data_IF_286064796597
#
_entry.id   IF_286064796597
#
_cell.length_a   1.000
_cell.length_b   1.000
_cell.length_c   1.000
_cell.angle_alpha   90.00
_cell.angle_beta   90.00
_cell.angle_gamma   90.00
#
_symmetry.space_group_name_H-M   'P 1'
#
loop_
_entity.id
_entity.type
_entity.pdbx_description
1 polymer ?
#
# COMPACT_ATOMS: atom_id res chain seq x y z
N UNK A 1 -73.37 -14.95 -21.46
CA UNK A 1 -72.82 -16.06 -21.34
C UNK A 1 -70.96 -15.97 -21.69
N UNK A 2 -70.70 -17.12 -20.98
CA UNK A 2 -69.59 -17.30 -21.22
C UNK A 2 -68.13 -16.20 -20.58
N UNK A 3 -67.69 -17.19 -19.10
CA UNK A 3 -65.93 -17.09 -18.54
C UNK A 3 -65.48 -16.44 -17.85
N UNK A 4 -64.94 -17.07 -16.41
CA UNK A 4 -63.34 -17.07 -15.95
C UNK A 4 -63.34 -16.01 -14.78
N UNK A 5 -63.12 -17.12 -13.52
CA UNK A 5 -62.27 -16.67 -12.43
C UNK A 5 -62.81 -15.66 -11.05
N UNK A 6 -62.68 -16.55 -10.30
CA UNK A 6 -61.72 -16.65 -8.78
C UNK A 6 -62.32 -17.42 -7.55
N UNK A 7 -61.63 -17.91 -7.24
CA UNK A 7 -60.84 -18.24 -5.86
C UNK A 7 -62.67 -18.38 -4.52
N UNK A 8 -62.67 -18.89 -3.52
CA UNK A 8 -61.31 -18.98 -2.63
C UNK A 8 -61.31 -20.53 -1.21
N UNK A 9 -60.03 -19.86 -0.40
CA UNK A 9 -60.10 -20.79 0.53
C UNK A 9 -61.27 -21.37 2.09
N UNK A 10 -60.61 -22.31 2.69
CA UNK A 10 -61.17 -22.73 4.42
C UNK A 10 -61.17 -23.80 4.64
N UNK A 11 -60.74 -24.54 5.55
CA UNK A 11 -60.75 -25.23 6.88
C UNK A 11 -61.10 -26.58 6.96
N UNK A 12 -60.52 -26.76 8.11
CA UNK A 12 -61.09 -28.15 9.07
C UNK A 12 -60.79 -29.67 9.18
N UNK A 13 -59.96 -29.77 10.20
CA UNK A 13 -59.80 -31.51 10.41
C UNK A 13 -60.68 -32.17 11.38
N UNK A 14 -61.42 -32.91 11.69
CA UNK A 14 -62.18 -33.58 12.04
C UNK A 14 -62.19 -35.28 12.34
N UNK A 15 -61.09 -36.23 12.86
CA UNK A 15 -61.62 -36.76 14.35
C UNK A 15 -62.79 -37.84 13.55
N UNK A 16 -63.07 -39.18 13.37
CA UNK A 16 -62.46 -40.15 14.33
C UNK A 16 -63.04 -41.65 14.18
N UNK A 17 -61.98 -42.24 14.90
CA UNK A 17 -63.03 -43.74 15.53
C UNK A 17 -63.31 -45.15 14.63
N UNK A 18 -63.16 -46.62 15.55
CA UNK A 18 -63.22 -47.55 15.43
C UNK A 18 -62.97 -48.88 14.46
N UNK A 19 -62.22 -49.45 14.54
CA UNK A 19 -62.73 -51.06 15.47
C UNK A 19 -61.89 -51.92 15.78
N UNK A 20 -61.16 -52.95 17.11
CA UNK A 20 -60.96 -54.64 17.19
C UNK A 20 -59.93 -54.97 17.14
N UNK A 21 -59.43 -55.62 18.39
CA UNK A 21 -58.89 -56.94 17.94
C UNK A 21 -58.08 -57.15 17.85
N UNK A 22 -56.71 -57.89 18.41
CA UNK A 22 -56.55 -59.28 19.61
C UNK A 22 -55.56 -59.50 20.12
N UNK A 23 -55.15 -59.65 21.10
CA UNK A 23 -54.04 -60.05 21.76
C UNK A 23 -53.46 -61.66 21.19
N UNK A 24 -52.50 -61.56 20.35
CA UNK A 24 -51.31 -62.52 20.57
C UNK A 24 -49.98 -61.84 19.51
N UNK A 25 -48.64 -62.31 20.37
CA UNK A 25 -48.17 -61.42 20.15
C UNK A 25 -46.73 -60.62 20.67
N UNK A 26 -47.44 -60.70 22.23
CA UNK A 26 -46.12 -60.34 23.20
C UNK A 26 -44.92 -60.85 23.81
N UNK A 27 -44.81 -62.37 22.95
CA UNK A 27 -43.56 -62.98 23.09
C UNK A 27 -42.68 -62.33 22.01
N UNK A 28 -43.15 -62.52 20.79
CA UNK A 28 -41.95 -62.15 19.90
C UNK A 28 -41.81 -60.99 19.55
N UNK A 29 -42.05 -59.70 20.22
CA UNK A 29 -41.68 -58.76 20.52
C UNK A 29 -40.58 -58.20 21.70
N UNK A 30 -40.55 -59.02 22.76
CA UNK A 30 -39.38 -59.21 23.90
C UNK A 30 -38.27 -59.63 23.09
N UNK A 31 -38.09 -61.08 22.46
CA UNK A 31 -37.09 -61.51 21.39
C UNK A 31 -36.48 -60.06 20.65
N UNK A 32 -36.97 -59.26 19.89
CA UNK A 32 -37.12 -58.79 18.86
C UNK A 32 -36.07 -57.29 19.88
N UNK A 33 -37.01 -56.51 20.89
CA UNK A 33 -36.15 -55.80 21.71
C UNK A 33 -35.15 -55.88 22.20
N UNK A 34 -34.45 -57.15 22.56
CA UNK A 34 -33.23 -57.21 22.70
C UNK A 34 -32.00 -57.54 22.02
N UNK A 35 -32.60 -58.38 21.26
CA UNK A 35 -31.84 -57.69 19.75
C UNK A 35 -31.88 -56.37 19.02
N UNK A 36 -32.57 -55.08 18.95
CA UNK A 36 -32.53 -54.26 18.55
C UNK A 36 -31.70 -52.93 20.02
N UNK A 37 -31.65 -53.56 21.42
CA UNK A 37 -31.21 -53.05 22.28
C UNK A 37 -29.31 -53.80 22.22
N UNK A 38 -28.85 -54.72 21.77
CA UNK A 38 -27.51 -55.38 21.93
C UNK A 38 -27.03 -54.38 20.39
N UNK A 39 -27.72 -54.10 19.33
CA UNK A 39 -27.46 -53.09 18.14
C UNK A 39 -27.56 -52.03 18.50
N UNK A 40 -28.59 -51.34 19.18
CA UNK A 40 -27.83 -49.90 19.52
C UNK A 40 -26.55 -49.89 20.61
N UNK A 41 -26.56 -50.55 21.36
CA UNK A 41 -25.18 -50.74 22.25
C UNK A 41 -23.75 -50.82 21.45
N UNK A 42 -24.22 -51.31 20.35
CA UNK A 42 -22.93 -51.60 19.37
C UNK A 42 -22.21 -50.16 19.00
N UNK A 43 -23.92 -49.29 18.31
CA UNK A 43 -23.72 -47.91 18.08
C UNK A 43 -23.41 -46.83 18.79
N UNK A 44 -23.29 -47.24 19.87
CA UNK A 44 -23.03 -46.55 21.16
C UNK A 44 -21.76 -46.50 21.38
N UNK A 45 -21.08 -47.48 20.92
CA UNK A 45 -19.44 -46.98 21.06
C UNK A 45 -18.55 -46.71 19.94
N UNK A 46 -19.10 -46.79 19.06
CA UNK A 46 -18.37 -45.86 17.80
C UNK A 46 -18.90 -44.35 17.27
N UNK A 47 -19.85 -43.82 18.22
CA UNK A 47 -19.43 -42.46 18.38
C UNK A 47 -18.60 -41.91 19.49
N UNK A 48 -17.81 -42.02 19.16
CA UNK A 48 -16.24 -41.44 20.41
C UNK A 48 -16.41 -40.00 19.29
N UNK A 49 -16.97 -39.35 20.17
CA UNK A 49 -17.15 -37.92 20.19
C UNK A 49 -15.74 -37.02 20.37
N UNK A 50 -15.38 -36.16 19.52
CA UNK A 50 -14.58 -35.37 19.75
C UNK A 50 -14.87 -34.29 19.83
N UNK A 51 -14.85 -34.67 21.35
CA UNK A 51 -15.42 -33.10 22.22
C UNK A 51 -13.84 -32.84 22.83
N UNK A 52 -13.98 -31.69 21.22
CA UNK A 52 -12.92 -30.79 21.74
C UNK A 52 -13.10 -29.60 22.66
N UNK A 53 -13.38 -30.42 23.98
CA UNK A 53 -13.09 -29.44 24.94
C UNK A 53 -11.83 -28.51 25.67
N UNK A 54 -11.43 -27.74 24.71
CA UNK A 54 -10.22 -27.28 24.76
C UNK A 54 -10.77 -25.83 24.71
N UNK A 55 -11.31 -24.87 25.42
CA UNK A 55 -12.02 -23.69 25.07
C UNK A 55 -10.44 -22.54 24.70
N UNK A 56 -9.53 -23.25 25.24
CA UNK A 56 -7.96 -22.36 25.20
C UNK A 56 -7.48 -22.61 23.83
N UNK A 57 -7.60 -23.70 23.28
CA UNK A 57 -7.52 -24.10 21.56
C UNK A 57 -8.24 -22.85 20.71
N UNK A 58 -9.58 -22.76 20.86
CA UNK A 58 -9.88 -22.21 19.76
C UNK A 58 -10.11 -20.57 19.98
N UNK A 59 -9.92 -20.37 21.10
CA UNK A 59 -9.44 -19.01 21.32
C UNK A 59 -8.12 -18.41 21.21
N UNK A 60 -7.17 -19.30 20.84
CA UNK A 60 -6.05 -18.72 20.47
C UNK A 60 -5.98 -18.74 18.10
N UNK A 61 -6.69 -19.88 18.31
CA UNK A 61 -7.46 -19.71 16.78
C UNK A 61 -7.76 -18.41 16.44
N UNK A 62 -8.83 -17.86 17.01
CA UNK A 62 -9.70 -16.97 16.83
C UNK A 62 -9.00 -15.50 16.77
N UNK A 63 -7.80 -15.64 17.57
CA UNK A 63 -6.95 -14.72 17.87
C UNK A 63 -5.73 -14.33 16.60
N UNK A 64 -5.39 -15.73 16.31
CA UNK A 64 -4.97 -15.74 15.10
C UNK A 64 -4.98 -15.32 13.65
N UNK A 65 -6.49 -15.51 13.66
CA UNK A 65 -7.45 -15.12 13.27
C UNK A 65 -7.48 -13.83 12.30
N UNK A 66 -7.15 -13.02 13.71
CA UNK A 66 -7.49 -11.41 13.83
C UNK A 66 -6.48 -10.44 13.22
N UNK A 67 -5.08 -11.50 13.48
CA UNK A 67 -3.77 -10.37 12.93
C UNK A 67 -3.39 -10.81 11.54
N UNK A 68 -4.01 -11.40 10.51
CA UNK A 68 -3.75 -11.75 9.21
C UNK A 68 -4.57 -10.85 8.51
N UNK A 69 -5.52 -10.10 9.02
CA UNK A 69 -6.49 -8.73 8.19
C UNK A 69 -5.75 -7.34 8.65
N UNK A 70 -5.07 -7.49 7.06
CA UNK A 70 -4.30 -6.13 6.88
C UNK A 70 -5.00 -5.50 5.79
N UNK A 71 -5.40 -3.81 6.34
CA UNK A 71 -6.55 -2.98 5.69
C UNK A 71 -5.43 -2.65 4.80
N UNK A 72 -5.86 -2.88 3.90
CA UNK A 72 -5.12 -2.31 2.00
C UNK A 72 -6.11 -1.17 2.01
N UNK A 73 -5.16 0.29 2.15
CA UNK A 73 -5.65 0.92 1.79
C UNK A 73 -5.41 1.53 0.36
N UNK A 74 -6.74 0.91 -0.24
CA UNK A 74 -6.42 1.23 -2.16
C UNK A 74 -6.83 2.80 -2.19
N UNK A 75 -6.14 3.21 -2.99
CA UNK A 75 -6.05 4.71 -3.17
C UNK A 75 -7.04 4.40 -4.79
N UNK A 76 -8.14 4.77 -5.34
CA UNK A 76 -8.81 4.71 -6.04
C UNK A 76 -8.02 4.90 -7.50
N UNK A 77 -7.25 6.45 -7.21
CA UNK A 77 -6.40 6.97 -8.53
C UNK A 77 -5.33 6.99 -8.23
N UNK A 78 -4.53 6.14 -8.68
CA UNK A 78 -2.89 5.94 -8.51
C UNK A 78 -2.42 6.71 -9.61
N UNK A 79 -0.73 7.24 -9.51
CA UNK A 79 -0.06 7.50 -10.66
C UNK A 79 0.53 6.26 -10.61
N UNK A 80 1.45 5.83 -12.18
CA UNK A 80 2.12 5.27 -12.60
C UNK A 80 3.62 5.07 -11.97
N UNK A 81 4.12 5.82 -11.10
CA UNK A 81 5.34 5.94 -10.67
C UNK A 81 5.16 6.98 -9.09
N UNK A 82 5.74 6.51 -8.26
CA UNK A 82 6.23 7.22 -6.71
C UNK A 82 7.35 8.66 -6.65
N UNK A 83 8.02 8.89 -8.06
CA UNK A 83 8.71 10.05 -8.39
C UNK A 83 8.95 10.66 -9.66
N UNK A 84 9.19 11.42 -10.22
CA UNK A 84 8.94 11.97 -11.53
C UNK A 84 10.54 12.95 -11.59
N UNK A 85 11.23 12.60 -12.87
CA UNK A 85 12.17 13.28 -13.12
C UNK A 85 11.82 14.36 -14.83
N UNK A 86 12.00 15.32 -14.67
CA UNK A 86 12.10 16.60 -15.96
C UNK A 86 13.14 17.38 -16.35
N UNK A 87 13.84 16.11 -16.90
CA UNK A 87 14.99 16.80 -18.01
C UNK A 87 14.63 18.49 -18.32
N UNK A 88 15.59 18.87 -18.64
CA UNK A 88 15.53 19.74 -19.46
C UNK A 88 15.47 19.91 -20.88
N UNK A 89 15.89 18.90 -21.88
CA UNK A 89 15.89 18.28 -23.26
C UNK A 89 14.01 17.79 -23.36
N UNK A 90 13.43 17.89 -22.25
CA UNK A 90 12.10 17.36 -22.39
C UNK A 90 11.59 18.36 -22.67
N UNK A 91 10.25 18.79 -23.57
CA UNK A 91 9.34 19.81 -23.50
C UNK A 91 8.19 19.59 -22.42
N UNK A 92 7.88 18.43 -22.16
CA UNK A 92 7.23 17.99 -21.67
C UNK A 92 7.35 15.77 -21.30
N UNK A 93 7.04 15.93 -19.70
CA UNK A 93 7.23 14.40 -19.79
C UNK A 93 5.25 14.18 -19.64
N UNK A 94 5.18 12.86 -19.44
CA UNK A 94 3.95 11.88 -19.13
C UNK A 94 3.61 11.35 -17.96
N UNK A 95 2.19 11.44 -17.42
CA UNK A 95 2.03 10.61 -16.08
C UNK A 95 0.55 10.08 -15.95
N UNK A 96 0.97 8.94 -16.24
CA UNK A 96 -0.35 8.14 -16.57
C UNK A 96 -1.13 8.08 -15.15
N UNK A 97 -2.52 8.20 -14.78
CA UNK A 97 -3.04 8.43 -13.31
C UNK A 97 -3.93 6.88 -13.96
N UNK A 98 -3.97 6.01 -12.76
CA UNK A 98 -4.82 4.48 -13.00
C UNK A 98 -6.26 4.77 -12.30
N UNK A 99 -7.27 4.46 -12.53
CA UNK A 99 -8.29 4.46 -11.36
C UNK A 99 -8.33 2.84 -11.27
N UNK A 100 -8.40 2.50 -9.97
CA UNK A 100 -8.23 0.87 -9.79
C UNK A 100 -9.69 0.19 -9.04
N UNK A 101 -10.75 1.29 -9.47
CA UNK A 101 -11.89 1.32 -8.73
C UNK A 101 -12.56 0.35 -9.78
N UNK A 102 -13.68 -0.83 -9.85
CA UNK A 102 -13.97 -1.42 -10.72
C UNK A 102 -15.55 -0.53 -11.33
N UNK A 103 -16.01 -0.17 -10.65
CA UNK A 103 -17.30 -0.31 -11.02
C UNK A 103 -17.79 1.68 -10.77
N UNK A 104 -17.00 2.50 -10.27
CA UNK A 104 -16.97 4.17 -9.84
C UNK A 104 -16.51 4.64 -10.88
N UNK A 105 -16.71 5.47 -11.91
CA UNK A 105 -15.42 6.65 -12.17
C UNK A 105 -15.29 7.72 -11.15
N UNK A 106 -13.78 8.52 -11.36
CA UNK A 106 -13.11 9.52 -10.48
C UNK A 106 -12.97 10.79 -11.17
N UNK A 107 -13.13 11.80 -10.74
CA UNK A 107 -12.28 12.99 -11.22
C UNK A 107 -10.79 12.68 -10.65
N UNK A 108 -9.82 13.33 -11.46
CA UNK A 108 -8.35 13.59 -10.95
C UNK A 108 -7.86 14.75 -10.78
N UNK A 109 -7.50 15.74 -9.65
CA UNK A 109 -7.06 17.07 -9.78
C UNK A 109 -5.79 16.64 -9.60
N UNK A 110 -5.13 17.53 -10.90
CA UNK A 110 -3.78 17.47 -10.48
C UNK A 110 -3.12 19.31 -10.45
N UNK A 111 -1.66 18.85 -9.79
CA UNK A 111 -1.51 20.53 -9.84
C UNK A 111 0.08 20.24 -9.31
N UNK A 112 1.05 21.11 -9.66
CA UNK A 112 2.16 21.56 -8.87
C UNK A 112 2.49 22.01 -7.89
N UNK A 113 3.19 22.07 -7.02
CA UNK A 113 3.81 22.91 -5.72
C UNK A 113 5.76 23.18 -5.67
N UNK A 114 5.82 24.09 -5.33
CA UNK A 114 7.23 24.34 -5.26
C UNK A 114 7.78 23.31 -3.62
N UNK A 115 8.67 23.58 -3.86
CA UNK A 115 9.42 22.91 -2.72
C UNK A 115 9.03 23.64 -1.17
N UNK A 116 8.47 24.40 -1.32
CA UNK A 116 8.08 24.96 0.11
C UNK A 116 6.45 24.52 0.46
N UNK A 117 6.07 24.27 -0.57
CA UNK A 117 4.06 23.49 -0.79
C UNK A 117 3.53 24.45 -0.82
N UNK A 118 3.69 25.56 -1.58
CA UNK A 118 2.99 26.82 -2.51
C UNK A 118 2.54 25.81 -3.99
N UNK A 119 1.43 26.07 -4.36
CA UNK A 119 0.76 25.66 -5.38
C UNK A 119 1.19 26.95 -6.41
N UNK A 120 1.89 26.25 -7.73
CA UNK A 120 2.50 26.77 -8.72
C UNK A 120 2.00 26.63 -10.11
N UNK A 121 1.94 27.51 -11.02
CA UNK A 121 1.60 27.14 -12.51
C UNK A 121 2.85 27.72 -13.27
N UNK A 122 4.12 27.76 -12.93
CA UNK A 122 5.08 28.52 -13.23
C UNK A 122 6.21 27.71 -12.25
N UNK A 123 7.50 27.33 -13.10
CA UNK A 123 7.92 27.59 -14.70
C UNK A 123 7.27 26.29 -15.12
N UNK A 124 7.01 24.99 -14.72
CA UNK A 124 6.38 23.92 -14.97
C UNK A 124 4.78 24.23 -14.73
N UNK A 125 4.20 23.44 -16.16
CA UNK A 125 2.18 23.21 -15.97
C UNK A 125 1.84 22.42 -16.18
N UNK A 126 0.69 21.37 -15.33
CA UNK A 126 0.09 20.97 -15.38
C UNK A 126 -0.95 20.48 -16.51
N UNK A 127 -1.15 19.66 -17.06
CA UNK A 127 -2.38 19.75 -17.93
C UNK A 127 -2.85 18.18 -18.55
N UNK A 128 -4.21 17.66 -18.45
CA UNK A 128 -5.42 18.91 -17.95
C UNK A 128 -5.44 18.74 -16.63
N UNK A 129 -5.61 20.02 -16.00
CA UNK A 129 -5.58 20.27 -13.90
C UNK A 129 -6.95 19.21 -13.37
N UNK A 130 -7.89 19.01 -14.23
CA UNK A 130 -8.92 17.86 -13.59
C UNK A 130 -9.20 16.99 -14.62
N UNK A 131 -9.34 15.93 -14.59
CA UNK A 131 -9.95 15.09 -15.81
C UNK A 131 -10.54 13.59 -15.21
N UNK A 132 -11.72 13.38 -15.79
CA UNK A 132 -12.45 12.00 -15.60
C UNK A 132 -11.44 10.92 -16.07
N UNK A 133 -11.56 9.80 -14.87
CA UNK A 133 -11.53 8.53 -15.09
C UNK A 133 -12.32 7.56 -14.99
N UNK A 134 -12.92 6.88 -16.23
CA UNK A 134 -13.70 5.63 -15.84
C UNK A 134 -12.99 4.41 -14.86
N UNK A 135 -14.16 3.34 -14.48
CA UNK A 135 -13.64 2.37 -13.82
C UNK A 135 -12.52 1.24 -14.46
N UNK A 136 -11.55 1.04 -13.70
CA UNK A 136 -10.49 0.32 -14.24
C UNK A 136 -9.55 1.34 -15.96
N UNK A 137 -10.19 2.47 -15.73
CA UNK A 137 -9.28 2.90 -17.27
C UNK A 137 -8.58 3.73 -16.34
N UNK A 138 -7.11 4.25 -17.68
CA UNK A 138 -6.54 4.89 -17.57
C UNK A 138 -6.58 6.45 -17.77
N UNK A 139 -6.09 7.43 -16.87
CA UNK A 139 -6.29 9.11 -17.43
C UNK A 139 -4.62 9.24 -18.18
N UNK A 140 -4.06 10.37 -19.18
CA UNK A 140 -2.93 10.86 -18.76
C UNK A 140 -2.84 12.27 -18.39
N UNK A 141 -1.76 12.85 -17.70
CA UNK A 141 -1.53 14.37 -17.56
C UNK A 141 0.02 14.43 -18.01
N UNK A 142 0.24 15.44 -18.61
CA UNK A 142 0.94 16.45 -19.23
C UNK A 142 1.45 17.37 -18.13
N UNK A 143 2.55 17.46 -17.87
CA UNK A 143 3.76 18.08 -16.83
C UNK A 143 4.56 19.00 -18.50
N UNK A 144 4.66 20.02 -18.90
CA UNK A 144 5.42 20.78 -19.56
C UNK A 144 5.87 21.96 -18.91
N UNK A 145 7.31 22.30 -20.16
CA UNK A 145 7.55 23.60 -19.45
C UNK A 145 7.26 24.87 -19.92
N UNK A 146 7.21 26.02 -19.07
CA UNK A 146 7.12 26.94 -19.58
C UNK A 146 8.51 27.86 -19.98
N UNK A 147 8.13 29.27 -20.72
CA UNK A 147 9.49 29.92 -20.97
C UNK A 147 10.05 30.41 -19.97
N UNK A 148 10.01 30.43 -18.51
CA UNK A 148 10.30 30.77 -17.62
C UNK A 148 10.95 29.63 -17.34
N UNK A 149 11.08 28.22 -17.15
CA UNK A 149 12.18 27.16 -16.48
C UNK A 149 13.57 27.69 -17.04
N UNK A 150 13.68 27.99 -17.63
CA UNK A 150 15.41 28.78 -17.94
C UNK A 150 15.72 29.41 -16.72
N UNK A 151 14.65 30.10 -15.79
CA UNK A 151 15.17 30.59 -14.62
C UNK A 151 15.66 29.69 -13.41
N UNK A 152 15.67 28.50 -13.79
CA UNK A 152 16.26 27.62 -12.58
C UNK A 152 17.33 26.91 -12.86
N UNK A 153 18.65 27.30 -12.04
CA UNK A 153 19.82 26.84 -12.01
C UNK A 153 20.25 25.60 -12.83
N UNK A 154 21.09 25.91 -13.75
CA UNK A 154 22.11 25.00 -14.65
C UNK A 154 22.46 23.49 -14.25
N UNK A 155 23.36 24.58 -13.01
CA UNK A 155 24.14 23.41 -12.32
C UNK A 155 23.54 22.26 -10.88
N UNK A 156 22.39 22.58 -10.70
CA UNK A 156 21.90 21.42 -10.06
C UNK A 156 20.04 20.94 -10.10
N UNK A 157 19.67 19.94 -9.90
CA UNK A 157 18.21 19.87 -9.52
C UNK A 157 18.03 20.80 -8.49
N UNK A 158 16.44 21.23 -9.22
CA UNK A 158 15.37 21.59 -8.44
C UNK A 158 13.94 20.72 -8.43
N UNK A 159 13.79 21.01 -6.64
CA UNK A 159 12.60 20.15 -6.28
C UNK A 159 11.32 20.39 -6.47
N UNK A 160 10.46 20.32 -6.90
CA UNK A 160 8.88 20.78 -6.82
C UNK A 160 8.48 19.27 -6.16
N UNK A 161 6.85 19.04 -5.90
CA UNK A 161 6.29 18.62 -5.76
C UNK A 161 5.03 18.04 -6.94
N UNK A 162 4.70 17.18 -7.67
CA UNK A 162 3.40 17.07 -8.32
C UNK A 162 2.30 16.14 -7.24
N UNK A 163 1.15 16.45 -7.71
CA UNK A 163 0.71 16.70 -6.71
C UNK A 163 -1.45 15.87 -7.38
N UNK A 164 -1.62 14.75 -6.98
CA UNK A 164 -2.50 14.28 -7.12
C UNK A 164 -3.87 14.04 -6.02
N UNK A 165 -5.59 14.54 -6.54
CA UNK A 165 -6.29 14.40 -6.16
C UNK A 165 -7.39 12.77 -6.57
N UNK A 166 -7.98 12.39 -5.83
CA UNK A 166 -8.96 11.96 -6.56
C UNK A 166 -10.50 12.56 -5.50
N UNK A 167 -11.41 12.73 -6.40
CA UNK A 167 -12.98 13.43 -6.23
C UNK A 167 -14.00 12.16 -6.71
N UNK A 168 -14.05 11.31 -5.77
CA UNK A 168 -15.37 10.21 -5.38
C UNK A 168 -16.38 11.11 -6.25
N UNK A 169 -17.32 10.26 -6.63
CA UNK A 169 -18.61 10.50 -6.79
C UNK A 169 -19.45 10.66 -5.97
N UNK A 170 -20.67 11.46 -5.65
CA UNK A 170 -21.08 11.96 -4.69
C UNK A 170 -22.29 10.68 -4.20
N UNK A 171 -22.08 10.50 -2.96
CA UNK A 171 -23.19 9.11 -2.35
C UNK A 171 -24.65 9.41 -2.64
N UNK A 172 -24.94 8.71 -2.64
CA UNK A 172 -26.73 8.36 -3.17
C UNK A 172 -27.53 8.41 -1.59
N UNK A 173 -26.63 8.12 -0.58
CA UNK A 173 -26.76 7.60 0.83
C UNK A 173 -27.00 9.06 1.94
N UNK A 174 -27.80 9.08 2.46
CA UNK A 174 -27.59 9.67 4.03
C UNK A 174 -26.98 9.16 4.96
N UNK A 175 -26.05 10.52 5.43
CA UNK A 175 -24.76 9.86 6.46
C UNK A 175 -23.76 9.10 6.59
N UNK A 176 -23.17 9.49 5.21
CA UNK A 176 -21.80 8.57 4.71
C UNK A 176 -20.70 10.19 4.91
N UNK A 177 -19.50 8.90 5.41
CA UNK A 177 -18.08 9.93 5.09
C UNK A 177 -17.89 9.09 4.02
N UNK A 178 -17.17 10.41 3.17
CA UNK A 178 -16.45 10.05 1.99
C UNK A 178 -14.85 10.41 2.04
N UNK A 179 -14.23 9.27 1.97
CA UNK A 179 -12.86 9.67 1.97
C UNK A 179 -12.37 10.03 0.36
N UNK A 180 -11.34 11.08 0.35
CA UNK A 180 -10.64 11.32 -0.89
C UNK A 180 -9.13 11.37 -0.80
N UNK A 181 -8.37 10.53 -1.55
CA UNK A 181 -7.13 10.50 -1.04
C UNK A 181 -6.08 11.63 -2.03
N UNK A 182 -5.23 11.94 -1.79
CA UNK A 182 -4.20 12.69 -2.30
C UNK A 182 -2.86 11.94 -2.22
N UNK A 183 -2.32 11.72 -3.34
CA UNK A 183 -0.99 11.64 -3.47
C UNK A 183 -0.21 12.58 -3.89
N UNK A 184 1.04 12.62 -3.10
CA UNK A 184 2.01 13.97 -3.74
C UNK A 184 3.31 13.23 -3.65
N UNK A 185 4.04 13.11 -4.86
CA UNK A 185 5.01 12.88 -5.03
C UNK A 185 6.04 14.03 -5.83
N UNK A 186 7.69 13.67 -5.48
CA UNK A 186 8.55 14.52 -5.66
C UNK A 186 8.68 14.54 -7.01
N UNK A 187 8.96 15.23 -7.48
CA UNK A 187 9.57 15.97 -9.21
C UNK A 187 11.02 16.80 -9.40
N UNK A 188 11.84 16.39 -9.95
CA UNK A 188 13.26 16.59 -10.09
C UNK A 188 13.35 17.22 -11.19
N UNK A 189 13.44 18.57 -11.49
CA UNK A 189 13.68 19.46 -12.96
C UNK A 189 15.32 19.26 -12.62
N UNK A 190 15.78 18.32 -13.70
CA UNK A 190 17.22 18.48 -14.24
C UNK A 190 18.05 18.84 -15.46
N UNK A 191 18.35 19.71 -15.15
CA UNK A 191 19.46 20.67 -15.88
C UNK A 191 20.38 19.40 -16.95
N UNK A 192 20.18 19.89 -18.35
CA UNK A 192 21.39 19.26 -19.04
C UNK A 192 22.62 18.81 -18.82
N UNK A 193 22.92 19.40 -18.29
CA UNK A 193 24.56 18.99 -17.41
C UNK A 193 24.22 17.55 -16.57
N UNK A 194 23.35 17.40 -16.09
CA UNK A 194 22.98 16.22 -15.20
C UNK A 194 22.09 15.46 -15.98
N UNK A 195 21.83 15.19 -17.15
CA UNK A 195 21.05 14.39 -17.48
C UNK A 195 22.10 12.56 -17.54
N UNK A 196 22.71 12.98 -18.06
CA UNK A 196 23.46 11.49 -18.19
C UNK A 196 24.23 11.29 -16.61
N UNK A 197 23.78 9.93 -16.76
CA UNK A 197 23.80 8.84 -15.18
C UNK A 197 24.67 8.18 -15.62
N UNK A 198 25.50 7.80 -14.90
CA UNK A 198 26.02 6.26 -14.84
C UNK A 198 25.57 5.37 -13.94
N UNK A 199 24.75 4.26 -14.62
CA UNK A 199 23.70 3.90 -13.66
C UNK A 199 24.71 2.72 -12.63
N UNK A 200 25.80 2.40 -13.25
CA UNK A 200 26.42 1.65 -12.06
C UNK A 200 27.33 2.32 -11.21
N UNK A 201 27.31 3.30 -11.43
CA UNK A 201 28.03 4.38 -10.26
C UNK A 201 27.42 5.21 -10.28
N UNK A 202 26.13 5.24 -9.40
CA UNK A 202 25.67 6.37 -9.56
C UNK A 202 25.62 7.72 -8.37
N UNK A 203 25.10 8.51 -8.71
CA UNK A 203 25.45 9.88 -7.66
C UNK A 203 25.41 9.72 -6.12
N UNK A 204 24.83 8.54 -6.01
CA UNK A 204 24.39 8.33 -4.47
C UNK A 204 25.61 7.89 -3.73
N UNK A 205 26.60 7.34 -4.19
CA UNK A 205 27.62 6.58 -4.33
C UNK A 205 28.72 7.58 -3.70
N UNK A 206 28.45 8.81 -4.00
CA UNK A 206 29.19 10.60 -3.52
C UNK A 206 29.00 10.68 -2.27
N UNK A 207 27.50 10.06 -1.71
CA UNK A 207 27.49 11.18 -0.34
C UNK A 207 28.27 10.56 0.29
N UNK A 208 28.90 10.91 1.84
CA UNK A 208 29.63 10.68 2.87
C UNK A 208 28.81 10.75 3.77
N UNK A 209 29.62 10.33 5.20
CA UNK A 209 29.05 10.83 6.61
C UNK A 209 30.37 11.30 7.45
N UNK A 210 30.03 12.17 8.33
CA UNK A 210 30.69 12.72 9.14
C UNK A 210 30.42 12.48 10.65
N UNK A 211 30.84 11.37 11.16
CA UNK A 211 30.45 10.83 12.83
C UNK A 211 31.55 12.27 13.58
N UNK A 212 30.44 12.40 14.58
CA UNK A 212 30.66 12.93 15.75
C UNK A 212 30.11 12.19 16.89
N UNK A 213 31.10 11.21 17.76
CA UNK A 213 30.28 10.15 18.63
C UNK A 213 29.15 8.88 18.09
N UNK A 214 28.31 9.34 18.81
CA UNK A 214 27.02 8.35 18.28
C UNK A 214 26.36 9.13 17.11
N UNK A 215 26.35 10.60 16.68
CA UNK A 215 25.87 11.52 15.99
C UNK A 215 26.60 11.32 14.63
N UNK A 216 26.01 11.44 13.25
CA UNK A 216 25.84 11.16 12.08
C UNK A 216 25.64 12.04 11.20
N UNK A 217 26.81 12.99 10.29
CA UNK A 217 26.19 13.88 9.32
C UNK A 217 26.12 13.39 8.31
N UNK A 218 25.26 13.59 7.33
CA UNK A 218 24.77 13.21 5.77
C UNK A 218 25.02 14.48 5.54
N UNK A 219 26.46 14.08 4.50
CA UNK A 219 26.42 15.13 3.46
C UNK A 219 26.53 14.60 1.88
N UNK A 220 25.95 15.29 0.94
CA UNK A 220 25.41 15.35 -0.58
C UNK A 220 26.38 16.08 -0.92
N UNK A 221 27.76 15.72 -1.31
CA UNK A 221 28.24 16.98 -2.23
C UNK A 221 27.73 17.21 -3.57
N UNK A 222 26.91 15.80 -3.86
CA UNK A 222 26.21 16.31 -5.75
C UNK A 222 25.23 17.24 -6.43
N UNK A 223 25.47 17.96 -7.08
CA UNK A 223 24.08 18.63 -7.92
C UNK A 223 22.83 17.87 -7.76
N UNK A 224 22.60 16.19 -7.49
CA UNK A 224 21.85 16.03 -7.42
C UNK A 224 20.42 15.84 -6.06
N UNK A 225 19.62 15.72 -5.87
CA UNK A 225 19.12 15.37 -4.63
C UNK A 225 19.01 14.15 -4.36
N UNK A 226 19.43 13.68 -2.95
CA UNK A 226 19.19 12.38 -2.37
C UNK A 226 18.13 12.17 -1.40
N UNK A 227 17.33 11.14 -1.76
CA UNK A 227 16.75 10.90 -0.79
C UNK A 227 16.77 9.28 0.36
N UNK A 228 17.05 9.43 1.11
CA UNK A 228 17.78 8.60 2.08
C UNK A 228 16.47 8.12 3.03
N UNK A 229 15.76 7.17 2.73
CA UNK A 229 14.37 6.43 3.22
C UNK A 229 14.98 5.77 4.33
N UNK A 230 15.73 5.17 4.78
CA UNK A 230 16.08 4.48 6.33
C UNK A 230 17.28 4.40 6.34
N UNK A 231 17.59 4.46 7.59
CA UNK A 231 18.65 4.45 8.40
C UNK A 231 18.94 3.24 9.20
N UNK A 232 19.10 1.61 9.29
CA UNK A 232 20.01 0.26 9.85
C UNK A 232 21.57 0.65 10.67
N UNK A 233 21.24 -0.35 11.43
CA UNK A 233 23.27 -0.84 11.66
C UNK A 233 23.38 -2.11 10.80
N UNK A 234 22.74 -2.61 10.16
CA UNK A 234 22.84 -3.80 8.62
C UNK A 234 21.79 -3.78 7.77
N UNK A 235 22.04 -4.06 6.56
CA UNK A 235 21.44 -4.11 5.11
C UNK A 235 19.86 -4.79 5.73
N UNK A 236 18.92 -4.83 5.39
CA UNK A 236 17.65 -4.88 5.83
C UNK A 236 17.39 -5.22 7.22
N UNK A 237 18.39 -4.44 8.03
CA UNK A 237 18.19 -4.15 9.56
C UNK A 237 16.56 -3.55 9.69
N UNK A 238 16.12 -3.72 11.08
CA UNK A 238 15.20 -2.62 11.95
C UNK A 238 15.70 -0.79 11.42
N UNK A 239 14.86 -0.27 11.21
CA UNK A 239 14.95 1.31 11.30
C UNK A 239 15.42 2.07 11.89
N UNK A 240 16.66 2.58 12.19
CA UNK A 240 17.14 2.95 13.67
C UNK A 240 16.04 3.98 14.13
N UNK A 241 15.89 3.81 15.74
CA UNK A 241 15.10 4.47 16.59
C UNK A 241 15.04 6.04 16.64
N UNK A 242 13.73 6.88 16.37
CA UNK A 242 13.74 8.02 15.64
C UNK A 242 14.05 8.63 14.14
N UNK A 243 14.54 7.82 13.35
CA UNK A 243 15.00 7.96 12.53
C UNK A 243 14.06 8.77 11.42
N UNK A 244 14.37 9.61 10.66
CA UNK A 244 13.11 9.90 9.64
C UNK A 244 14.25 10.59 8.37
N UNK A 245 12.92 10.12 7.08
CA UNK A 245 13.24 10.14 6.02
C UNK A 245 14.17 11.45 5.81
N UNK A 246 14.80 11.27 5.21
CA UNK A 246 15.75 12.73 4.51
C UNK A 246 16.09 13.09 3.03
N UNK A 247 15.37 14.32 3.08
CA UNK A 247 15.66 14.90 1.36
C UNK A 247 17.12 15.47 1.51
N UNK A 248 18.02 15.25 0.74
CA UNK A 248 19.28 16.01 0.86
C UNK A 248 19.36 16.88 -0.21
N UNK A 249 19.12 18.26 -0.14
CA UNK A 249 19.25 19.04 -1.60
C UNK A 249 20.84 18.89 -1.87
N UNK A 250 20.73 19.61 -2.99
CA UNK A 250 22.13 18.91 -3.98
C UNK A 250 23.42 20.38 -3.10
N UNK A 251 25.13 19.81 -2.80
CA UNK A 251 25.83 20.67 -2.06
C UNK A 251 25.11 21.08 -0.78
N UNK A 252 24.49 19.95 0.08
CA UNK A 252 24.31 20.56 1.41
C UNK A 252 25.04 19.38 2.55
N UNK A 253 24.50 19.70 3.69
CA UNK A 253 25.13 18.46 4.57
C UNK A 253 23.61 18.74 5.60
N UNK A 254 23.03 17.34 6.40
CA UNK A 254 22.39 17.56 7.46
C UNK A 254 22.58 16.54 8.75
N UNK A 255 21.99 17.02 9.52
CA UNK A 255 22.30 15.54 10.27
C UNK A 255 21.49 14.10 10.25
N UNK A 256 21.88 13.13 10.60
CA UNK A 256 20.99 12.08 10.23
C UNK A 256 19.87 12.03 11.20
N UNK A 257 19.92 12.44 12.59
CA UNK A 257 18.90 12.41 13.83
C UNK A 257 18.89 11.01 14.06
N UNK A 258 19.51 10.21 14.11
CA UNK A 258 19.76 9.27 14.61
C UNK A 258 20.76 8.79 15.59
N UNK A 259 20.62 8.08 17.06
CA UNK A 259 22.05 7.68 17.16
C UNK A 259 22.52 6.17 16.82
N UNK A 260 23.66 5.85 16.18
CA UNK A 260 24.29 4.94 16.02
C UNK A 260 25.79 4.45 16.56
N UNK A 261 25.42 3.71 16.90
CA UNK A 261 27.46 2.77 17.82
C UNK A 261 28.08 2.57 16.66
N UNK A 262 27.94 2.61 15.10
CA UNK A 262 28.53 2.12 14.23
C UNK A 262 28.44 2.73 13.03
N UNK A 263 29.00 3.20 11.83
CA UNK A 263 28.52 3.37 11.12
C UNK A 263 27.28 2.59 10.45
N UNK A 264 26.01 3.89 9.98
CA UNK A 264 24.90 3.03 9.58
C UNK A 264 25.34 2.62 7.93
N UNK A 265 24.21 1.46 7.78
CA UNK A 265 24.02 1.28 6.32
C UNK A 265 22.28 2.13 6.15
N UNK A 266 22.59 2.77 5.32
CA UNK A 266 21.57 3.92 4.65
C UNK A 266 20.89 3.20 3.04
N UNK A 267 19.23 3.69 3.20
CA UNK A 267 18.69 3.26 1.87
C UNK A 267 18.30 4.29 1.45
N UNK A 268 18.79 4.36 0.39
CA UNK A 268 18.35 5.47 -0.54
C UNK A 268 17.23 5.26 -1.50
N UNK A 269 16.50 6.10 -2.47
CA UNK A 269 15.43 6.07 -3.49
C UNK A 269 16.27 6.51 -4.78
N UNK A 270 16.29 5.21 -5.55
CA UNK A 270 16.57 5.99 -7.25
C UNK A 270 15.34 6.41 -7.81
N UNK A 271 16.08 6.92 -9.24
CA UNK A 271 15.03 7.75 -10.31
C UNK A 271 13.51 7.15 -10.44
N UNK A 272 14.05 5.20 -10.33
CA UNK A 272 12.72 4.48 -10.46
C UNK A 272 11.68 3.86 -9.44
N UNK A 273 12.40 4.95 -8.00
CA UNK A 273 11.78 4.58 -6.81
C UNK A 273 12.37 2.93 -5.68
N UNK A 274 13.28 2.74 -6.77
CA UNK A 274 13.77 1.45 -6.06
C UNK A 274 14.49 2.16 -4.94
N UNK A 275 14.56 1.35 -3.56
CA UNK A 275 15.51 1.13 -2.40
C UNK A 275 16.98 0.38 -2.63
N UNK A 276 17.69 1.08 -2.51
CA UNK A 276 19.07 0.39 -2.47
C UNK A 276 19.99 0.78 -1.23
N UNK A 277 20.64 -0.15 -0.75
CA UNK A 277 21.52 0.20 0.64
C UNK A 277 22.78 0.87 0.06
N UNK A 278 23.19 1.84 0.82
CA UNK A 278 24.61 2.71 1.28
C UNK A 278 25.26 2.05 1.91
N UNK A 279 26.37 0.99 1.74
CA UNK A 279 27.39 0.69 3.27
C UNK A 279 28.46 1.53 3.32
N UNK A 280 28.70 1.51 3.64
CA UNK A 280 29.98 3.00 4.45
C UNK A 280 31.27 2.20 5.08
N UNK A 281 32.27 2.14 4.63
CA UNK A 281 33.71 2.48 5.17
C UNK A 281 34.14 3.78 5.86
N UNK A 282 34.91 4.02 7.39
CA UNK A 282 35.37 4.96 7.96
C UNK A 282 36.80 5.09 8.16
N UNK A 283 37.24 6.10 7.76
CA UNK A 283 38.47 6.11 8.31
C UNK A 283 38.61 7.43 9.33
N UNK A 284 38.79 7.08 10.46
CA UNK A 284 38.68 7.84 11.38
C UNK A 284 37.22 8.32 11.30
N UNK A 285 36.87 9.96 11.36
CA UNK A 285 35.51 10.28 11.81
C UNK A 285 35.00 10.78 10.67
N UNK A 286 35.31 10.26 9.32
CA UNK A 286 34.76 10.44 7.98
C UNK A 286 34.57 8.75 7.49
N UNK A 287 33.32 9.01 6.87
CA UNK A 287 32.52 7.81 6.13
C UNK A 287 31.96 7.70 4.47
N UNK A 288 32.79 7.02 3.89
CA UNK A 288 32.62 6.92 2.18
C UNK A 288 31.78 5.81 1.80
N UNK A 289 31.13 5.44 1.22
CA UNK A 289 30.53 4.47 0.55
C UNK A 289 31.57 3.13 0.00
N UNK A 290 31.23 2.37 0.55
CA UNK A 290 31.91 1.25 -0.31
C UNK A 290 30.80 0.83 -1.39
N UNK A 291 31.29 1.25 -2.91
CA UNK A 291 30.92 1.13 -4.11
C UNK A 291 30.54 -0.45 -3.90
N UNK A 292 31.46 -1.42 -3.91
CA UNK A 292 31.68 -2.59 -4.46
C UNK A 292 30.37 -3.57 -3.49
N UNK A 293 30.56 -3.20 -1.95
CA UNK A 293 29.33 -3.77 -0.89
C UNK A 293 28.12 -3.03 -1.55
N UNK A 294 27.73 -1.75 -1.69
CA UNK A 294 26.49 -0.96 -2.25
C UNK A 294 25.84 -1.31 -3.81
N UNK A 295 26.50 -1.71 -4.41
CA UNK A 295 26.14 -2.25 -6.06
C UNK A 295 25.72 -3.98 -5.77
N UNK A 296 26.09 -4.55 -5.07
CA UNK A 296 25.44 -5.95 -4.59
C UNK A 296 23.78 -5.90 -3.78
N UNK A 297 23.31 -4.94 -3.98
CA UNK A 297 22.39 -4.27 -3.37
C UNK A 297 21.08 -5.08 -3.62
#
# INVERSE_FOLDING_TARGET
MNKRERQPLILQRQKLSLLFRTRRGKSHQRKRRRQFQQLNNLIKERSMSYKLSCPMLVSTALMALLTTASLTAHASVTPDRTRLVFNESDKSISVTLRNNTEKLPYLAQSWLEDEKGNKITSPLAVLPPVQRIDAMMNGQVKIQALPDIHTLPSDRESLFYYNVREIPPKSGKANTLQIALQTRIKLFWRPKALEKIDMRRPWQFKVTLTRSGQDYTVNNPTPYHVIISDASTQKKGLTAAGFKPLVMPPKTSQPLKAKMASAPVLTYINDYGARMPLIFRCEGNTCKVDEDQSSKG
#
